data_IF_278702389358
#
_entry.id   IF_278702389358
#
_cell.length_a   1.000
_cell.length_b   1.000
_cell.length_c   1.000
_cell.angle_alpha   90.00
_cell.angle_beta   90.00
_cell.angle_gamma   90.00
#
_symmetry.space_group_name_H-M   'P 1'
#
loop_
_entity.id
_entity.type
_entity.pdbx_description
1 polymer ?
#
# COMPACT_ATOMS: atom_id res chain seq x y z
N UNK A 1 27.22 1.58 -32.55
CA UNK A 1 25.69 1.90 -31.25
C UNK A 1 24.35 1.40 -31.66
N UNK A 2 23.74 1.59 -32.75
CA UNK A 2 22.54 1.54 -33.02
C UNK A 2 21.95 -0.10 -33.30
N UNK A 3 22.81 -0.78 -33.18
CA UNK A 3 22.48 -2.26 -33.95
C UNK A 3 21.93 -2.85 -32.61
N UNK A 4 22.80 -2.73 -31.37
CA UNK A 4 22.61 -3.46 -30.38
C UNK A 4 20.50 -3.45 -29.80
N UNK A 5 19.88 -2.37 -30.33
CA UNK A 5 18.53 -1.39 -30.08
C UNK A 5 17.45 -2.32 -30.48
N UNK A 6 17.75 -3.00 -31.73
CA UNK A 6 16.50 -3.82 -32.56
C UNK A 6 16.56 -5.13 -31.76
N UNK A 7 18.01 -5.85 -31.98
CA UNK A 7 17.68 -7.04 -30.99
C UNK A 7 16.78 -6.99 -29.73
N UNK A 8 16.73 -5.83 -28.94
CA UNK A 8 16.13 -5.75 -27.58
C UNK A 8 14.86 -5.84 -27.42
N UNK A 9 14.22 -5.02 -28.88
CA UNK A 9 13.28 -4.53 -29.30
C UNK A 9 12.06 -5.78 -29.42
N UNK A 10 12.90 -6.50 -30.56
CA UNK A 10 12.33 -7.85 -30.72
C UNK A 10 11.88 -8.97 -29.81
N UNK A 11 12.95 -9.19 -28.29
CA UNK A 11 12.93 -9.95 -27.49
C UNK A 11 11.50 -9.46 -26.51
N UNK A 12 11.75 -8.09 -26.53
CA UNK A 12 10.38 -7.59 -26.11
C UNK A 12 9.11 -7.47 -26.26
N UNK A 13 8.88 -7.89 -27.46
CA UNK A 13 7.74 -7.82 -28.60
C UNK A 13 7.71 -9.62 -28.79
N UNK A 14 8.39 -10.31 -28.85
CA UNK A 14 8.12 -12.04 -28.49
C UNK A 14 7.77 -12.32 -27.57
N UNK A 15 8.33 -11.68 -25.98
CA UNK A 15 7.96 -11.82 -24.63
C UNK A 15 6.18 -11.51 -24.29
N UNK A 16 6.07 -10.29 -25.13
CA UNK A 16 4.61 -9.37 -25.01
C UNK A 16 3.71 -10.50 -25.72
N UNK A 17 3.93 -10.75 -27.09
CA UNK A 17 3.05 -11.77 -27.37
C UNK A 17 2.80 -13.35 -26.98
N UNK A 18 4.20 -13.56 -26.41
CA UNK A 18 3.97 -15.03 -25.33
C UNK A 18 2.75 -14.88 -23.95
N UNK A 19 3.55 -13.93 -23.47
CA UNK A 19 2.40 -13.57 -22.49
C UNK A 19 0.49 -13.04 -22.74
N UNK A 20 0.49 -12.32 -23.63
CA UNK A 20 -0.76 -12.44 -24.58
C UNK A 20 -1.13 -13.93 -24.77
N UNK A 21 -0.69 -14.79 -26.02
CA UNK A 21 -1.04 -15.69 -25.98
C UNK A 21 -1.10 -16.99 -25.26
N UNK A 22 -0.55 -16.79 -24.07
CA UNK A 22 -0.78 -17.56 -22.37
C UNK A 22 -2.36 -17.48 -22.49
N UNK A 23 -2.51 -15.66 -21.95
CA UNK A 23 -3.75 -15.32 -21.52
C UNK A 23 -4.81 -15.62 -22.10
N UNK A 24 -4.77 -15.92 -23.74
CA UNK A 24 -5.71 -16.02 -24.41
C UNK A 24 -6.07 -18.02 -24.66
N UNK A 25 -5.12 -17.97 -24.66
CA UNK A 25 -5.36 -19.86 -23.60
C UNK A 25 -5.85 -20.39 -22.47
N UNK A 26 -5.69 -19.59 -21.69
CA UNK A 26 -6.23 -19.70 -20.23
C UNK A 26 -7.90 -19.29 -20.89
N UNK A 27 -8.41 -18.74 -21.18
CA UNK A 27 -9.63 -18.11 -21.94
C UNK A 27 -10.33 -19.03 -22.44
N UNK A 28 -9.89 -20.23 -22.71
CA UNK A 28 -10.20 -21.39 -24.01
C UNK A 28 -10.32 -22.53 -23.18
N UNK A 29 -10.21 -22.29 -22.34
CA UNK A 29 -10.51 -23.45 -21.33
C UNK A 29 -11.76 -24.35 -21.31
N UNK A 30 -12.46 -25.11 -22.44
CA UNK A 30 -13.01 -25.95 -22.36
C UNK A 30 -14.24 -26.31 -21.29
N UNK A 31 -14.90 -25.37 -21.00
CA UNK A 31 -15.99 -25.80 -19.88
C UNK A 31 -16.87 -27.14 -20.44
N UNK A 32 -16.28 -27.92 -19.52
CA UNK A 32 -17.16 -29.17 -19.59
C UNK A 32 -18.22 -29.27 -19.60
N UNK A 33 -19.17 -30.71 -19.79
CA UNK A 33 -20.68 -30.47 -19.14
C UNK A 33 -20.15 -31.07 -18.02
N UNK A 34 -20.98 -30.48 -16.99
CA UNK A 34 -20.89 -31.08 -15.57
C UNK A 34 -21.77 -32.61 -15.91
N UNK A 35 -20.80 -33.32 -15.05
CA UNK A 35 -21.40 -34.76 -14.91
C UNK A 35 -22.42 -35.20 -14.28
N UNK A 36 -22.55 -34.57 -12.61
CA UNK A 36 -23.91 -34.12 -12.11
C UNK A 36 -24.70 -33.20 -12.29
N UNK A 37 -25.59 -33.77 -12.32
CA UNK A 37 -26.88 -32.11 -12.63
C UNK A 37 -28.10 -32.48 -11.65
N UNK A 38 -28.75 -31.20 -11.83
CA UNK A 38 -30.28 -31.18 -10.84
C UNK A 38 -29.63 -31.86 -9.24
N UNK A 39 -30.91 -33.08 -8.67
CA UNK A 39 -31.24 -33.38 -7.22
C UNK A 39 -29.78 -34.22 -7.33
N UNK A 40 -29.10 -34.75 -8.21
CA UNK A 40 -28.10 -35.82 -8.35
C UNK A 40 -26.79 -35.22 -7.75
N UNK A 41 -26.75 -34.16 -8.22
CA UNK A 41 -25.60 -32.81 -7.84
C UNK A 41 -25.49 -32.49 -6.47
N UNK A 42 -26.78 -32.05 -6.23
CA UNK A 42 -27.17 -31.29 -4.82
C UNK A 42 -26.70 -32.49 -3.91
N UNK A 43 -27.34 -33.60 -3.76
CA UNK A 43 -26.98 -34.54 -2.84
C UNK A 43 -25.46 -34.88 -2.54
N UNK A 44 -24.71 -35.25 -3.53
CA UNK A 44 -23.42 -35.58 -3.55
C UNK A 44 -22.93 -33.91 -3.12
N UNK A 45 -23.16 -32.44 -3.22
CA UNK A 45 -22.54 -31.64 -2.41
C UNK A 45 -23.05 -31.22 -1.16
N UNK A 46 -24.24 -31.91 -0.66
CA UNK A 46 -24.18 -32.16 0.74
C UNK A 46 -23.82 -32.76 1.28
N UNK A 47 -23.39 -34.24 0.87
CA UNK A 47 -22.64 -35.17 1.66
C UNK A 47 -21.10 -34.53 1.98
N UNK A 48 -20.49 -33.84 0.57
CA UNK A 48 -19.31 -33.71 0.34
C UNK A 48 -19.13 -32.51 1.89
N UNK A 49 -20.05 -31.09 1.48
CA UNK A 49 -20.28 -30.35 3.02
C UNK A 49 -20.41 -31.07 4.11
N UNK A 50 -21.33 -32.03 4.52
CA UNK A 50 -20.97 -32.70 5.84
C UNK A 50 -19.40 -33.01 6.13
N UNK A 51 -18.81 -33.93 5.35
CA UNK A 51 -17.14 -34.11 5.39
C UNK A 51 -16.28 -32.70 5.50
N UNK A 52 -16.37 -31.48 4.15
CA UNK A 52 -15.69 -30.20 4.68
C UNK A 52 -15.95 -29.67 5.92
N UNK A 53 -16.82 -29.78 6.32
CA UNK A 53 -17.29 -29.24 7.90
C UNK A 53 -16.65 -29.74 9.12
N UNK A 54 -16.44 -31.15 9.03
CA UNK A 54 -15.80 -31.69 9.96
C UNK A 54 -13.90 -31.52 10.06
N UNK A 55 -13.85 -29.96 10.08
CA UNK A 55 -12.01 -29.07 10.03
C UNK A 55 -11.97 -29.16 11.87
N UNK A 56 -10.24 -29.47 11.51
CA UNK A 56 -10.00 -28.78 13.41
C UNK A 56 -9.08 -27.62 13.18
N UNK A 57 -8.43 -27.57 11.66
CA UNK A 57 -6.91 -26.71 11.54
C UNK A 57 -7.74 -25.18 10.49
N UNK A 58 -8.34 -25.73 9.23
CA UNK A 58 -8.64 -25.04 8.50
C UNK A 58 -9.61 -25.28 7.42
N UNK A 59 -10.51 -24.74 6.99
CA UNK A 59 -11.87 -25.49 5.96
C UNK A 59 -10.78 -26.05 4.77
N UNK A 60 -9.40 -25.97 4.31
CA UNK A 60 -9.48 -26.63 3.63
C UNK A 60 -8.48 -27.92 4.04
N UNK A 61 -8.82 -28.62 5.19
CA UNK A 61 -7.89 -30.19 5.68
C UNK A 61 -8.71 -31.14 4.98
N UNK A 62 -9.96 -30.71 4.97
CA UNK A 62 -10.38 -32.30 3.81
C UNK A 62 -10.77 -32.35 2.64
N UNK A 63 -9.85 -31.16 2.13
CA UNK A 63 -9.83 -31.05 0.74
C UNK A 63 -9.68 -31.76 -0.24
N UNK A 64 -8.56 -32.14 -0.25
CA UNK A 64 -7.73 -33.69 -0.66
C UNK A 64 -8.35 -34.88 -0.78
N UNK A 65 -8.77 -34.86 0.73
CA UNK A 65 -9.53 -35.99 1.11
C UNK A 65 -11.02 -36.08 -0.17
N UNK A 66 -11.81 -35.38 -0.04
CA UNK A 66 -12.91 -35.56 -0.75
C UNK A 66 -12.69 -35.22 -2.24
N UNK A 67 -11.80 -34.81 -2.80
CA UNK A 67 -11.49 -34.73 -4.42
C UNK A 67 -11.23 -36.23 -4.36
N UNK A 68 -10.08 -36.83 -3.67
CA UNK A 68 -9.73 -38.00 -4.42
C UNK A 68 -10.45 -38.87 -4.10
N UNK A 69 -11.38 -39.14 -2.99
CA UNK A 69 -13.21 -39.25 -3.09
C UNK A 69 -13.78 -39.71 -4.05
N UNK A 70 -13.78 -38.43 -4.48
CA UNK A 70 -15.32 -37.74 -5.59
C UNK A 70 -14.85 -38.64 -6.90
N UNK A 71 -13.70 -38.20 -7.04
CA UNK A 71 -12.81 -38.75 -8.26
C UNK A 71 -12.60 -40.02 -8.32
N UNK A 72 -12.30 -40.95 -7.65
CA UNK A 72 -12.59 -42.26 -7.38
C UNK A 72 -13.99 -42.35 -8.15
N UNK A 73 -14.66 -42.14 -7.22
CA UNK A 73 -16.23 -42.58 -7.57
C UNK A 73 -16.34 -42.47 -8.47
N UNK A 74 -16.53 -41.02 -8.91
CA UNK A 74 -17.12 -40.72 -10.89
C UNK A 74 -15.73 -41.90 -11.88
N UNK A 75 -14.77 -41.97 -11.81
CA UNK A 75 -13.92 -43.05 -12.55
C UNK A 75 -14.72 -44.44 -12.41
N UNK A 76 -15.26 -44.89 -11.33
CA UNK A 76 -15.95 -46.14 -11.61
C UNK A 76 -17.38 -45.85 -11.73
N UNK A 77 -17.71 -44.99 -11.94
CA UNK A 77 -18.96 -44.54 -12.92
C UNK A 77 -18.75 -44.35 -14.66
N UNK A 78 -17.50 -44.78 -14.92
CA UNK A 78 -16.87 -44.92 -15.86
C UNK A 78 -16.26 -43.80 -16.70
N UNK A 79 -16.18 -42.79 -16.11
CA UNK A 79 -15.67 -41.44 -16.79
C UNK A 79 -14.13 -41.54 -16.48
N UNK A 80 -13.55 -40.61 -17.84
CA UNK A 80 -12.07 -40.98 -17.67
C UNK A 80 -11.54 -39.56 -16.59
N UNK A 81 -10.25 -40.30 -16.29
CA UNK A 81 -9.78 -39.85 -15.00
C UNK A 81 -9.60 -38.19 -15.07
N UNK A 82 -9.44 -37.37 -16.27
CA UNK A 82 -9.44 -35.93 -16.18
C UNK A 82 -10.55 -35.60 -15.64
N UNK A 83 -11.43 -35.94 -16.44
CA UNK A 83 -12.88 -35.41 -16.38
C UNK A 83 -13.18 -35.96 -15.51
N UNK A 84 -13.17 -36.59 -14.45
CA UNK A 84 -13.22 -37.17 -13.16
C UNK A 84 -12.80 -35.88 -12.22
N UNK A 85 -11.16 -35.53 -12.32
CA UNK A 85 -10.71 -35.20 -11.44
C UNK A 85 -10.94 -33.45 -11.75
N UNK A 86 -11.31 -32.93 -12.88
CA UNK A 86 -11.93 -31.80 -13.17
C UNK A 86 -13.43 -31.41 -12.89
N UNK A 87 -14.24 -32.45 -12.68
CA UNK A 87 -15.61 -32.10 -12.07
C UNK A 87 -15.52 -32.07 -10.59
N UNK A 88 -14.45 -33.23 -10.42
CA UNK A 88 -14.40 -33.32 -8.96
C UNK A 88 -13.85 -32.32 -7.95
N UNK A 89 -13.09 -31.36 -8.58
CA UNK A 89 -12.22 -30.11 -8.20
C UNK A 89 -13.15 -29.07 -7.99
N UNK A 90 -14.34 -28.92 -9.38
CA UNK A 90 -15.48 -27.94 -9.38
C UNK A 90 -16.41 -27.90 -8.43
N UNK A 91 -17.07 -29.21 -7.90
CA UNK A 91 -17.82 -29.85 -6.77
C UNK A 91 -17.46 -29.22 -5.57
N UNK A 92 -15.88 -29.23 -4.91
CA UNK A 92 -15.35 -29.43 -3.85
C UNK A 92 -15.19 -27.33 -3.63
N UNK A 93 -14.70 -27.17 -4.90
CA UNK A 93 -14.99 -25.62 -4.78
C UNK A 93 -16.11 -24.60 -4.61
N UNK A 94 -16.93 -25.26 -5.00
CA UNK A 94 -18.48 -24.95 -4.94
C UNK A 94 -19.10 -24.79 -3.81
N UNK A 95 -18.54 -26.43 -3.13
CA UNK A 95 -18.85 -26.50 -2.05
C UNK A 95 -18.14 -25.51 -0.59
N UNK A 96 -16.90 -25.53 -0.89
CA UNK A 96 -15.84 -24.57 0.05
C UNK A 96 -16.51 -23.08 -0.51
N UNK A 97 -16.96 -22.79 -1.04
CA UNK A 97 -17.35 -21.36 -1.73
C UNK A 97 -18.78 -21.33 -0.74
N UNK A 98 -20.01 -22.31 -0.91
CA UNK A 98 -20.81 -22.00 -0.22
C UNK A 98 -21.30 -21.97 1.23
N UNK A 99 -20.17 -23.08 1.54
CA UNK A 99 -19.51 -22.41 3.20
C UNK A 99 -18.78 -21.29 3.66
N UNK A 100 -18.92 -20.60 2.51
CA UNK A 100 -18.20 -18.95 3.14
C UNK A 100 -16.23 -18.66 2.77
N UNK A 101 -16.04 -20.38 2.53
CA UNK A 101 -14.23 -20.48 2.69
C UNK A 101 -13.69 -19.83 1.37
N UNK A 102 -12.50 -18.48 2.06
CA UNK A 102 -11.80 -18.29 0.77
C UNK A 102 -10.43 -18.77 1.01
N UNK A 103 -10.52 -18.87 -0.49
CA UNK A 103 -8.46 -19.67 -0.68
C UNK A 103 -7.97 -18.57 -0.74
N UNK A 104 -6.66 -18.65 0.09
CA UNK A 104 -5.63 -17.51 0.18
C UNK A 104 -5.34 -17.50 -0.92
N UNK A 105 -4.84 -16.17 -1.42
CA UNK A 105 -4.11 -16.47 -2.57
C UNK A 105 -2.61 -16.84 -2.71
N UNK A 106 -2.05 -16.78 -3.52
CA UNK A 106 -0.79 -17.90 -3.81
C UNK A 106 0.15 -17.87 -2.74
N UNK A 107 0.19 -16.33 -2.94
CA UNK A 107 1.22 -15.88 -1.93
C UNK A 107 0.87 -16.41 -0.25
N UNK A 108 -0.49 -16.47 0.14
CA UNK A 108 -0.44 -16.87 1.46
C UNK A 108 -0.64 -18.24 1.78
N UNK A 109 -0.54 -19.27 0.78
CA UNK A 109 -0.80 -20.76 0.52
C UNK A 109 0.93 -21.29 0.64
N UNK A 110 1.96 -20.16 0.84
CA UNK A 110 3.46 -20.54 0.74
C UNK A 110 3.93 -20.85 2.29
N UNK A 111 4.53 -21.77 2.36
CA UNK A 111 5.35 -22.43 3.47
C UNK A 111 5.08 -21.05 4.80
N UNK A 112 5.85 -19.83 3.86
CA UNK A 112 6.50 -18.96 5.64
C UNK A 112 5.16 -18.25 5.91
N UNK A 113 3.89 -18.22 5.45
CA UNK A 113 2.22 -18.54 6.42
C UNK A 113 2.11 -19.52 7.10
N UNK A 114 2.52 -20.45 6.83
CA UNK A 114 2.31 -21.25 8.00
C UNK A 114 3.34 -21.34 9.25
N UNK A 115 4.16 -20.71 8.76
CA UNK A 115 5.69 -20.52 9.70
C UNK A 115 4.85 -19.57 10.98
N UNK A 116 5.30 -20.13 12.07
CA UNK A 116 4.81 -19.11 13.43
C UNK A 116 5.67 -18.39 13.39
N UNK A 117 5.04 -16.89 14.07
CA UNK A 117 5.99 -15.65 14.17
C UNK A 117 6.97 -15.89 15.15
N UNK A 118 6.92 -16.97 15.96
CA UNK A 118 8.63 -16.86 17.02
C UNK A 118 9.36 -18.05 16.05
N UNK A 119 9.55 -18.21 14.78
CA UNK A 119 9.80 -18.98 14.17
C UNK A 119 10.84 -17.77 12.78
N UNK A 120 11.65 -18.38 12.43
CA UNK A 120 12.20 -17.66 10.94
C UNK A 120 11.63 -18.23 9.53
N UNK A 121 11.16 -17.27 8.91
CA UNK A 121 10.17 -17.52 7.52
C UNK A 121 10.96 -18.10 6.66
N UNK A 122 12.27 -18.26 6.96
CA UNK A 122 13.42 -19.14 6.28
C UNK A 122 13.98 -20.37 6.47
N UNK A 123 14.08 -20.57 7.32
CA UNK A 123 15.06 -21.84 8.22
C UNK A 123 14.22 -22.00 9.32
N UNK A 124 12.87 -22.12 9.91
CA UNK A 124 12.52 -22.13 10.73
C UNK A 124 13.01 -22.39 12.52
N UNK A 125 14.08 -21.70 12.48
CA UNK A 125 15.26 -21.52 13.80
C UNK A 125 14.23 -19.88 14.40
N UNK A 126 14.41 -20.42 15.66
CA UNK A 126 13.86 -19.55 16.74
C UNK A 126 14.07 -18.02 16.79
N UNK A 127 13.42 -17.30 16.58
CA UNK A 127 13.79 -15.76 16.30
C UNK A 127 13.93 -15.36 17.73
N UNK A 128 15.10 -14.47 18.00
CA UNK A 128 15.23 -13.69 19.38
C UNK A 128 14.02 -12.97 19.19
N UNK A 129 13.99 -13.14 21.03
CA UNK A 129 12.85 -11.86 21.20
C UNK A 129 13.09 -10.34 21.16
N UNK A 130 14.00 -9.82 20.63
CA UNK A 130 14.35 -8.42 20.54
C UNK A 130 13.64 -8.23 19.43
N UNK A 131 14.12 -9.15 18.20
CA UNK A 131 13.87 -8.88 16.72
C UNK A 131 12.39 -9.21 16.73
N UNK A 132 11.54 -10.24 17.56
CA UNK A 132 10.55 -10.60 17.65
C UNK A 132 9.76 -8.81 17.92
N UNK A 133 10.10 -8.54 18.98
CA UNK A 133 9.40 -7.29 19.92
C UNK A 133 9.38 -6.00 17.77
N UNK A 134 10.57 -6.16 17.30
CA UNK A 134 10.45 -5.14 16.07
C UNK A 134 9.51 -5.58 14.74
N UNK A 135 9.25 -6.84 14.82
CA UNK A 135 8.30 -7.34 13.88
C UNK A 135 8.56 -8.19 12.85
N UNK A 136 10.41 -8.44 12.96
CA UNK A 136 11.11 -9.01 12.02
C UNK A 136 10.89 -10.71 12.06
N UNK A 137 10.88 -11.21 10.94
CA UNK A 137 10.51 -12.49 10.40
C UNK A 137 11.59 -13.36 10.17
N UNK A 138 12.84 -12.93 10.53
CA UNK A 138 14.20 -13.56 9.93
C UNK A 138 15.23 -13.45 11.17
N UNK A 139 15.71 -14.53 11.68
CA UNK A 139 17.16 -15.00 12.32
C UNK A 139 17.76 -14.57 12.18
N UNK A 140 18.39 -13.99 11.01
CA UNK A 140 19.78 -12.98 10.72
C UNK A 140 19.43 -13.21 9.61
N UNK A 141 20.81 -12.02 8.81
CA UNK A 141 20.69 -11.46 7.57
C UNK A 141 21.27 -12.24 6.72
N UNK A 142 21.72 -13.61 6.81
CA UNK A 142 21.94 -14.66 5.79
C UNK A 142 20.31 -14.83 5.28
N UNK A 143 19.64 -15.14 6.37
CA UNK A 143 18.64 -15.84 6.01
C UNK A 143 17.50 -15.22 5.53
N UNK A 144 17.48 -13.56 6.10
CA UNK A 144 16.60 -12.58 5.03
C UNK A 144 16.97 -12.00 3.48
N UNK A 145 18.54 -12.38 3.24
CA UNK A 145 19.11 -12.04 1.75
C UNK A 145 18.64 -13.70 1.07
N UNK A 146 18.95 -14.31 1.14
CA UNK A 146 19.01 -15.96 1.22
C UNK A 146 16.99 -15.62 0.75
N UNK A 147 16.04 -15.44 1.44
CA UNK A 147 14.95 -15.35 1.18
C UNK A 147 14.50 -14.44 0.19
N UNK A 148 15.58 -13.15 0.43
CA UNK A 148 15.26 -12.01 -0.60
C UNK A 148 15.40 -12.06 -1.95
N UNK A 149 16.18 -13.07 -2.00
CA UNK A 149 16.75 -13.73 -3.64
C UNK A 149 16.49 -14.81 -4.22
N UNK A 150 15.91 -15.68 -3.85
CA UNK A 150 14.86 -17.13 -3.67
C UNK A 150 13.56 -16.02 -4.33
N UNK A 151 13.44 -15.75 -3.52
CA UNK A 151 11.64 -15.12 -3.86
C UNK A 151 11.67 -14.13 -5.08
N UNK A 152 12.75 -13.85 -5.85
CA UNK A 152 13.31 -12.48 -6.68
C UNK A 152 11.87 -11.48 -6.74
N UNK A 153 11.58 -10.86 -5.17
CA UNK A 153 10.85 -10.05 -4.97
C UNK A 153 11.59 -8.27 -5.58
N UNK A 154 11.86 -8.54 -6.82
CA UNK A 154 11.89 -7.27 -7.90
C UNK A 154 11.16 -6.55 -8.18
N UNK A 155 10.01 -6.66 -7.96
CA UNK A 155 9.03 -6.31 -8.10
C UNK A 155 7.91 -5.61 -7.46
N UNK A 156 7.43 -6.53 -6.14
CA UNK A 156 5.89 -6.40 -5.47
C UNK A 156 6.71 -6.13 -4.17
N UNK A 157 7.72 -5.89 -3.73
CA UNK A 157 8.08 -5.69 -2.22
C UNK A 157 6.74 -4.89 -1.31
N UNK A 158 6.12 -3.82 -2.00
CA UNK A 158 5.36 -3.28 -1.20
C UNK A 158 3.99 -4.07 -0.57
N UNK A 159 3.69 -5.22 -1.55
CA UNK A 159 2.28 -6.13 -1.27
C UNK A 159 2.53 -6.83 -0.22
N UNK A 160 3.94 -7.44 -0.20
CA UNK A 160 4.39 -8.72 1.19
C UNK A 160 5.19 -8.66 1.90
N UNK A 161 4.43 -8.72 3.09
CA UNK A 161 4.58 -8.57 4.57
C UNK A 161 6.31 -9.29 5.13
N UNK A 162 6.53 -10.39 4.15
CA UNK A 162 7.51 -11.08 4.30
C UNK A 162 8.99 -10.33 3.45
N UNK A 163 8.46 -9.80 2.18
CA UNK A 163 9.66 -9.07 1.51
C UNK A 163 10.05 -8.27 1.99
N UNK A 164 9.37 -6.83 2.72
CA UNK A 164 9.13 -5.98 3.77
C UNK A 164 10.26 -6.30 4.82
N UNK A 165 10.43 -7.15 5.23
CA UNK A 165 10.74 -7.63 6.66
C UNK A 165 12.12 -7.95 6.50
N UNK A 166 12.81 -8.96 5.39
CA UNK A 166 13.59 -9.51 4.82
C UNK A 166 14.28 -7.81 4.21
N UNK A 167 13.62 -7.03 3.52
CA UNK A 167 14.43 -6.09 2.95
C UNK A 167 15.05 -4.74 4.64
N UNK A 168 13.90 -4.78 5.37
CA UNK A 168 14.29 -4.13 6.52
C UNK A 168 15.83 -4.76 6.77
N UNK A 169 15.66 -5.97 7.49
CA UNK A 169 16.73 -6.65 7.73
C UNK A 169 18.21 -6.56 7.08
N UNK A 170 17.86 -6.94 6.02
CA UNK A 170 19.31 -6.69 4.94
C UNK A 170 19.65 -4.65 4.73
N UNK A 171 18.62 -3.87 5.06
CA UNK A 171 18.70 -2.56 5.06
C UNK A 171 19.44 -1.80 6.58
N UNK A 172 18.63 -2.50 7.28
CA UNK A 172 19.49 -1.97 8.72
C UNK A 172 20.65 -2.86 8.76
N UNK A 173 21.35 -4.01 8.27
CA UNK A 173 22.27 -4.40 8.33
C UNK A 173 23.57 -3.29 7.73
N UNK A 174 23.08 -3.30 6.66
CA UNK A 174 23.75 -2.24 5.45
C UNK A 174 23.87 -0.95 5.90
N UNK A 175 23.43 -0.47 7.03
CA UNK A 175 23.15 1.11 7.52
C UNK A 175 24.72 1.14 8.00
N UNK A 176 25.24 2.25 7.93
CA UNK A 176 26.45 2.47 8.81
C UNK A 176 26.00 2.72 10.07
N UNK A 177 26.61 2.55 11.24
CA UNK A 177 26.24 2.96 12.72
C UNK A 177 26.84 4.01 13.24
N UNK A 178 25.45 5.30 14.03
CA UNK A 178 25.91 5.72 14.45
C UNK A 178 25.51 5.97 15.82
N UNK A 179 26.19 7.26 16.32
CA UNK A 179 26.32 7.21 17.55
C UNK A 179 25.16 7.73 18.65
N UNK A 180 24.63 7.93 19.08
CA UNK A 180 23.47 7.98 19.92
C UNK A 180 23.60 9.30 20.73
N UNK A 181 23.82 10.61 20.36
CA UNK A 181 23.62 11.73 20.89
C UNK A 181 23.68 12.24 22.73
N UNK A 182 22.08 10.95 22.61
CA UNK A 182 21.81 11.55 24.35
C UNK A 182 23.01 10.35 25.29
N UNK A 183 23.21 8.91 24.40
CA UNK A 183 23.35 8.09 25.80
C UNK A 183 24.79 7.53 25.39
N UNK A 184 25.21 7.84 23.83
CA UNK A 184 26.87 7.48 23.52
C UNK A 184 27.25 6.20 22.90
N UNK A 185 25.61 5.33 23.26
CA UNK A 185 25.73 4.14 22.40
C UNK A 185 25.94 3.53 20.81
N UNK A 186 26.54 3.04 20.31
CA UNK A 186 26.08 2.76 18.62
C UNK A 186 25.40 2.22 18.58
N UNK A 187 24.56 2.47 17.44
CA UNK A 187 22.61 1.82 16.90
C UNK A 187 23.05 2.13 15.34
N UNK A 188 22.13 1.17 14.74
CA UNK A 188 21.77 1.61 12.99
C UNK A 188 20.46 1.30 13.29
N UNK A 189 20.44 2.18 11.62
CA UNK A 189 19.10 3.04 11.54
C UNK A 189 18.31 2.10 11.08
N UNK A 190 16.89 2.44 12.04
CA UNK A 190 15.61 1.58 11.47
C UNK A 190 15.17 2.28 10.27
N UNK A 191 15.07 1.57 9.26
CA UNK A 191 14.66 1.81 7.96
C UNK A 191 14.91 2.76 6.95
N UNK A 192 16.18 2.31 5.80
CA UNK A 192 16.77 2.77 4.63
C UNK A 192 15.81 3.47 3.82
N UNK A 193 14.84 3.12 3.98
CA UNK A 193 13.26 3.49 3.22
C UNK A 193 13.11 4.68 2.92
N UNK A 194 13.21 5.69 4.17
CA UNK A 194 13.24 7.09 4.21
C UNK A 194 14.36 7.47 3.95
N UNK A 195 14.26 8.44 2.88
CA UNK A 195 15.25 9.23 2.55
C UNK A 195 14.89 10.72 3.38
N UNK A 196 15.05 10.34 4.81
CA UNK A 196 14.64 11.61 5.92
C UNK A 196 15.90 12.21 5.82
N UNK A 197 15.96 13.87 5.48
CA UNK A 197 16.82 14.61 5.52
C UNK A 197 18.27 14.55 6.23
N UNK A 198 19.16 14.54 6.01
CA UNK A 198 20.12 14.39 6.59
C UNK A 198 20.44 14.63 8.26
N UNK A 199 20.09 14.41 9.30
CA UNK A 199 20.47 14.68 10.13
C UNK A 199 19.49 14.66 11.30
N UNK A 200 18.02 13.78 10.93
CA UNK A 200 16.40 14.03 11.98
C UNK A 200 16.92 12.53 12.94
N UNK A 201 17.32 11.07 12.66
CA UNK A 201 17.67 10.22 13.84
C UNK A 201 19.36 10.61 14.47
N UNK A 202 19.11 11.20 15.33
CA UNK A 202 20.37 11.28 16.04
C UNK A 202 20.42 10.10 17.48
N UNK A 203 19.19 9.41 17.77
CA UNK A 203 19.26 9.11 18.57
C UNK A 203 18.67 7.54 18.42
N UNK A 204 18.89 6.54 19.47
CA UNK A 204 19.00 4.84 19.20
C UNK A 204 17.82 4.70 19.74
N UNK A 205 16.97 5.35 20.52
CA UNK A 205 15.36 4.56 21.31
C UNK A 205 14.65 6.11 21.22
N UNK A 206 13.02 6.06 20.87
CA UNK A 206 12.47 7.26 21.44
C UNK A 206 12.37 7.43 23.07
N UNK A 207 13.00 6.84 23.94
CA UNK A 207 13.04 6.95 25.38
C UNK A 207 14.44 8.14 25.37
N UNK A 208 15.42 8.03 24.58
CA UNK A 208 16.81 8.38 24.68
C UNK A 208 16.19 10.06 23.80
N UNK A 209 15.34 10.13 23.05
CA UNK A 209 14.95 10.65 22.04
C UNK A 209 14.12 12.02 23.24
N UNK A 210 13.22 11.46 23.65
CA UNK A 210 12.17 12.12 24.72
C UNK A 210 13.44 12.78 25.68
N UNK A 211 14.46 12.53 26.42
CA UNK A 211 15.46 12.36 27.40
C UNK A 211 16.11 13.41 26.77
N UNK A 212 16.72 13.62 25.85
CA UNK A 212 17.32 14.73 25.34
C UNK A 212 16.40 16.00 25.04
N UNK A 213 15.57 15.77 24.29
CA UNK A 213 14.91 17.13 24.27
C UNK A 213 14.15 17.61 25.89
N UNK A 214 14.37 16.71 26.70
CA UNK A 214 14.24 17.44 28.17
C UNK A 214 15.25 18.23 28.18
N UNK A 215 16.07 18.61 27.59
CA UNK A 215 17.47 19.57 28.37
C UNK A 215 17.40 21.35 28.22
N UNK A 216 16.43 21.29 27.81
CA UNK A 216 15.64 22.69 27.48
C UNK A 216 15.56 23.25 29.07
N UNK A 217 16.46 24.50 29.25
CA UNK A 217 15.95 24.62 30.76
C UNK A 217 14.48 25.53 31.02
N UNK A 218 14.12 25.34 32.17
CA UNK A 218 12.94 25.95 32.52
C UNK A 218 12.76 27.56 32.00
N UNK A 219 11.39 27.81 31.98
CA UNK A 219 11.21 29.01 31.29
C UNK A 219 9.80 29.27 31.64
N UNK A 220 9.59 30.92 32.03
CA UNK A 220 8.73 31.63 32.70
C UNK A 220 7.83 30.92 31.47
N UNK A 221 6.07 31.35 32.11
CA UNK A 221 5.18 31.21 31.25
C UNK A 221 4.61 32.41 30.57
N UNK A 222 4.63 32.98 29.21
CA UNK A 222 4.44 34.00 29.01
C UNK A 222 2.64 35.03 29.32
N UNK A 223 2.15 33.52 30.18
CA UNK A 223 0.46 34.19 30.32
C UNK A 223 0.34 34.10 31.66
N UNK A 224 0.78 33.28 32.63
CA UNK A 224 0.86 32.89 33.94
C UNK A 224 1.65 32.89 34.67
N UNK A 225 3.16 33.35 33.86
CA UNK A 225 4.42 33.22 34.03
C UNK A 225 4.95 31.96 35.14
N UNK A 226 3.87 31.30 35.77
CA UNK A 226 4.79 29.83 36.03
C UNK A 226 5.94 29.02 35.39
N UNK A 227 7.24 28.74 35.56
CA UNK A 227 7.85 28.61 35.28
C UNK A 227 7.54 26.72 34.74
N UNK A 228 8.28 26.50 33.85
CA UNK A 228 7.89 25.18 32.60
C UNK A 228 9.33 24.99 32.32
N UNK A 229 9.09 23.40 31.84
CA UNK A 229 9.70 23.03 30.88
C UNK A 229 9.41 22.72 29.59
N UNK A 230 9.87 23.36 28.40
CA UNK A 230 9.50 23.38 27.20
C UNK A 230 10.11 22.25 26.51
N UNK A 231 9.29 21.54 25.41
CA UNK A 231 9.21 20.23 24.90
C UNK A 231 10.05 20.91 23.47
N UNK A 232 9.86 22.09 22.91
CA UNK A 232 10.99 22.73 21.80
C UNK A 232 10.97 23.82 21.91
N UNK A 233 12.37 24.32 21.45
CA UNK A 233 12.77 25.80 21.55
C UNK A 233 12.32 26.54 21.72
N UNK A 234 10.73 27.09 20.70
CA UNK A 234 10.27 28.05 20.24
C UNK A 234 8.81 27.71 21.17
N UNK A 235 8.67 26.93 22.14
CA UNK A 235 7.36 26.72 23.30
C UNK A 235 7.56 28.38 24.19
N UNK A 236 6.37 28.70 24.13
CA UNK A 236 6.52 30.03 24.98
C UNK A 236 5.42 30.17 26.24
N UNK A 237 4.47 28.94 26.54
CA UNK A 237 3.43 28.79 27.19
C UNK A 237 3.28 27.31 27.78
N UNK A 238 3.07 27.23 28.85
CA UNK A 238 3.07 26.08 29.95
C UNK A 238 2.47 25.09 29.56
N UNK A 239 0.77 25.29 28.85
CA UNK A 239 -0.35 24.33 28.51
C UNK A 239 -0.99 25.09 27.46
N UNK A 240 -2.00 24.00 27.15
CA UNK A 240 -2.36 24.38 26.01
C UNK A 240 -3.70 25.61 26.18
N UNK A 241 -4.10 25.19 27.32
CA UNK A 241 -5.05 26.69 28.18
C UNK A 241 -4.34 28.12 27.65
N UNK A 242 -2.46 28.05 28.16
CA UNK A 242 -2.07 29.36 28.12
C UNK A 242 -1.74 29.75 26.60
N UNK A 243 -1.59 29.06 25.55
CA UNK A 243 -1.38 29.39 24.49
C UNK A 243 -2.87 29.68 23.96
N UNK A 244 -4.05 29.14 23.87
CA UNK A 244 -5.27 29.68 23.65
C UNK A 244 -5.24 31.03 24.10
N UNK A 245 -5.23 31.50 25.68
CA UNK A 245 -5.25 32.62 25.81
C UNK A 245 -4.18 34.03 25.36
N UNK A 246 -2.66 33.41 25.12
CA UNK A 246 -2.08 34.00 24.26
C UNK A 246 -2.23 34.30 22.66
N UNK A 247 -3.48 33.25 22.03
CA UNK A 247 -3.87 33.53 20.40
C UNK A 247 -4.42 34.75 20.78
N UNK A 248 -3.61 36.00 20.08
CA UNK A 248 -5.02 37.49 19.58
C UNK A 248 -5.86 36.87 18.35
N UNK A 249 -6.92 37.04 19.21
CA UNK A 249 -8.50 37.05 18.09
C UNK A 249 -8.24 38.08 17.44
N UNK A 250 -8.25 37.33 16.11
CA UNK A 250 -8.36 38.01 14.76
C UNK A 250 -9.29 39.00 15.03
N UNK A 251 -9.71 40.03 14.18
CA UNK A 251 -10.65 40.99 13.64
C UNK A 251 -12.19 40.62 13.13
N UNK A 252 -12.95 40.60 13.61
CA UNK A 252 -14.45 39.88 13.34
C UNK A 252 -14.44 39.74 11.50
N UNK A 253 -15.03 38.39 10.95
CA UNK A 253 -15.26 38.63 9.97
C UNK A 253 -16.38 37.79 9.40
N UNK A 254 -16.91 38.33 8.39
CA UNK A 254 -18.41 37.54 8.20
C UNK A 254 -17.69 36.17 7.22
N UNK A 255 -18.84 35.05 7.37
CA UNK A 255 -18.69 34.23 7.16
C UNK A 255 -19.36 34.00 5.19
N UNK A 256 -18.45 33.41 4.63
CA UNK A 256 -18.78 33.43 3.17
C UNK A 256 -20.11 32.77 2.82
N UNK A 257 -20.26 31.71 4.19
CA UNK A 257 -21.53 30.59 3.60
C UNK A 257 -22.40 31.14 4.29
N UNK A 258 -22.75 32.15 5.48
CA UNK A 258 -23.95 32.41 6.34
C UNK A 258 -23.86 33.18 6.22
N UNK A 259 -23.28 34.13 6.38
CA UNK A 259 -22.98 35.59 6.53
C UNK A 259 -22.91 36.13 8.21
N UNK A 260 -23.25 34.98 8.79
CA UNK A 260 -22.31 35.42 10.57
C UNK A 260 -21.35 35.86 10.64
N UNK A 261 -21.13 36.72 11.36
CA UNK A 261 -19.85 37.56 11.85
C UNK A 261 -18.93 36.43 12.64
N UNK A 262 -18.21 36.16 12.59
CA UNK A 262 -17.02 35.13 13.77
C UNK A 262 -15.42 35.68 13.33
N UNK A 263 -14.67 35.66 15.05
CA UNK A 263 -13.07 35.82 14.70
C UNK A 263 -12.33 34.70 14.49
N UNK A 264 -11.77 34.81 13.53
CA UNK A 264 -10.91 34.16 13.22
C UNK A 264 -9.64 33.84 13.83
N UNK A 265 -8.67 32.79 14.18
CA UNK A 265 -7.93 32.58 15.00
C UNK A 265 -6.21 32.34 14.55
N UNK A 266 -6.47 32.81 12.97
CA UNK A 266 -5.36 32.78 12.27
C UNK A 266 -4.90 34.46 11.26
N UNK A 267 -4.52 35.20 12.23
CA UNK A 267 -4.06 36.19 11.77
C UNK A 267 -3.02 36.18 10.26
N UNK A 268 -1.88 35.38 10.49
CA UNK A 268 -1.24 35.58 9.19
C UNK A 268 -1.67 34.37 8.40
N UNK A 269 -2.79 33.58 8.06
CA UNK A 269 -3.11 33.25 6.81
C UNK A 269 -4.85 33.56 6.78
N UNK A 270 -4.95 34.78 5.75
CA UNK A 270 -6.19 35.41 5.65
C UNK A 270 -6.90 34.16 5.08
N UNK A 271 -6.71 33.34 4.09
CA UNK A 271 -7.31 32.02 3.76
C UNK A 271 -7.83 31.15 4.72
N UNK A 272 -7.17 31.32 5.92
CA UNK A 272 -7.82 30.02 7.06
C UNK A 272 -8.84 30.11 7.64
N UNK A 273 -9.31 31.80 7.50
CA UNK A 273 -10.48 32.14 8.49
C UNK A 273 -11.49 33.18 7.38
N UNK A 274 -12.06 32.05 6.69
CA UNK A 274 -13.31 32.50 5.74
C UNK A 274 -14.59 31.93 6.10
N UNK A 275 -14.44 30.47 6.57
CA UNK A 275 -15.62 30.32 7.07
C UNK A 275 -15.88 30.20 8.97
N UNK A 276 -17.08 30.35 9.47
CA UNK A 276 -16.90 30.58 11.08
C UNK A 276 -17.22 28.91 11.42
N UNK A 277 -17.30 28.09 10.66
CA UNK A 277 -17.66 26.50 11.39
C UNK A 277 -16.84 25.55 10.17
N UNK A 278 -16.64 24.32 10.76
CA UNK A 278 -16.61 23.02 9.64
C UNK A 278 -17.43 22.99 8.81
N UNK A 279 -18.63 23.05 9.14
CA UNK A 279 -19.57 22.72 8.15
C UNK A 279 -20.02 23.93 7.09
N UNK A 280 -19.77 24.84 7.19
CA UNK A 280 -19.69 26.17 6.32
C UNK A 280 -18.63 26.08 4.93
N UNK A 281 -17.51 24.95 5.89
CA UNK A 281 -16.94 25.07 5.35
C UNK A 281 -17.20 24.04 4.37
N UNK A 282 -17.53 22.70 4.54
CA UNK A 282 -17.81 21.90 3.95
C UNK A 282 -19.30 22.60 2.60
N UNK A 283 -20.17 23.19 3.26
CA UNK A 283 -21.07 23.50 2.20
C UNK A 283 -20.65 24.39 1.29
N UNK A 284 -19.41 25.20 1.72
CA UNK A 284 -18.64 25.83 0.69
C UNK A 284 -17.84 25.09 -0.55
N UNK A 285 -17.32 24.43 0.25
CA UNK A 285 -16.75 22.63 -1.14
C UNK A 285 -17.28 22.35 -1.52
N UNK A 286 -18.64 22.04 -1.12
CA UNK A 286 -20.10 21.65 -2.19
C UNK A 286 -20.26 22.12 -3.54
N UNK A 287 -20.83 24.07 -2.62
CA UNK A 287 -20.76 24.69 -4.14
C UNK A 287 -20.15 25.17 -4.78
N UNK A 288 -18.85 24.73 -4.54
CA UNK A 288 -17.86 25.20 -5.35
C UNK A 288 -17.70 24.19 -6.64
N UNK A 289 -18.46 24.68 -8.26
CA UNK A 289 -18.56 23.89 -8.96
C UNK A 289 -18.03 24.96 -9.82
N UNK A 290 -16.60 25.01 -10.78
CA UNK A 290 -15.79 25.13 -11.97
C UNK A 290 -15.67 24.34 -12.59
N UNK A 291 -15.92 25.17 -14.14
CA UNK A 291 -15.36 24.20 -15.29
C UNK A 291 -14.26 24.47 -15.27
N UNK A 292 -13.10 23.33 -15.68
CA UNK A 292 -12.15 23.91 -15.81
C UNK A 292 -11.71 22.67 -16.54
N UNK A 293 -10.48 23.04 -17.37
CA UNK A 293 -9.60 22.04 -18.46
C UNK A 293 -8.75 21.43 -17.89
N UNK A 294 -8.59 19.78 -17.79
CA UNK A 294 -7.45 19.16 -16.82
C UNK A 294 -5.94 19.42 -17.67
N UNK A 295 -5.11 19.85 -16.69
CA UNK A 295 -3.89 20.00 -17.53
C UNK A 295 -2.63 18.77 -17.88
N UNK A 296 -3.66 17.83 -17.74
CA UNK A 296 -3.09 16.67 -18.32
C UNK A 296 -3.27 15.76 -19.50
N UNK A 297 -4.69 15.61 -19.04
CA UNK A 297 -5.67 15.08 -20.08
C UNK A 297 -6.52 15.75 -20.80
N UNK A 298 -6.92 17.12 -21.21
CA UNK A 298 -7.06 18.22 -21.59
C UNK A 298 -8.53 17.72 -21.59
N UNK A 299 -8.97 17.19 -21.26
CA UNK A 299 -10.65 16.91 -20.62
C UNK A 299 -11.08 18.17 -20.09
N UNK A 300 -12.21 18.73 -20.11
CA UNK A 300 -13.42 18.96 -19.42
C UNK A 300 -13.96 18.62 -18.11
N UNK A 301 -13.84 19.16 -17.04
CA UNK A 301 -14.18 18.28 -15.43
C UNK A 301 -14.55 19.49 -14.40
N UNK A 302 -15.41 19.52 -14.07
CA UNK A 302 -15.80 20.30 -12.84
C UNK A 302 -15.12 19.95 -11.31
N UNK A 303 -14.40 20.94 -11.31
CA UNK A 303 -13.48 20.94 -10.32
C UNK A 303 -14.06 21.49 -8.50
N UNK A 304 -13.55 20.62 -7.73
CA UNK A 304 -13.90 20.36 -6.31
C UNK A 304 -13.35 21.40 -5.78
N UNK A 305 -11.91 22.32 -6.04
CA UNK A 305 -11.46 23.35 -5.57
C UNK A 305 -10.80 24.49 -6.09
N UNK A 306 -10.81 25.11 -6.43
CA UNK A 306 -9.43 26.48 -6.56
C UNK A 306 -8.28 26.08 -6.93
N UNK A 307 -7.75 25.18 -6.33
CA UNK A 307 -6.37 24.26 -6.50
C UNK A 307 -6.39 23.15 -7.50
N UNK A 308 -7.68 22.82 -7.85
CA UNK A 308 -7.65 21.20 -8.88
C UNK A 308 -7.17 21.98 -10.45
N UNK A 309 -6.16 21.17 -10.59
CA UNK A 309 -6.12 21.18 -11.65
C UNK A 309 -5.84 19.74 -13.05
N UNK A 310 -6.77 18.61 -12.29
CA UNK A 310 -6.20 17.38 -12.74
C UNK A 310 -8.09 17.01 -12.65
N UNK A 311 -8.19 16.33 -13.65
CA UNK A 311 -10.33 16.27 -13.59
C UNK A 311 -10.04 14.31 -12.54
N UNK A 312 -9.05 13.73 -12.59
CA UNK A 312 -8.70 12.65 -11.56
C UNK A 312 -6.97 12.13 -10.49
N UNK A 313 -7.45 11.77 -9.56
CA UNK A 313 -6.19 10.96 -9.08
C UNK A 313 -5.21 10.41 -10.28
N UNK A 314 -5.94 9.81 -11.19
CA UNK A 314 -4.17 9.46 -12.26
C UNK A 314 -3.98 10.31 -12.80
N UNK A 315 -4.48 11.44 -13.73
CA UNK A 315 -4.14 12.46 -13.78
C UNK A 315 -2.85 13.27 -12.94
N UNK A 316 -3.32 13.65 -12.24
CA UNK A 316 -2.33 14.47 -11.16
C UNK A 316 -1.02 13.23 -10.66
N UNK A 317 -1.39 11.79 -10.37
CA UNK A 317 -0.58 10.85 -10.39
C UNK A 317 0.55 10.75 -11.54
N UNK A 318 0.11 10.54 -12.97
CA UNK A 318 0.59 10.52 -14.04
C UNK A 318 1.81 11.68 -14.33
N UNK A 319 1.09 13.16 -13.76
CA UNK A 319 1.57 14.31 -14.37
C UNK A 319 2.76 14.83 -12.99
N UNK A 320 2.57 14.44 -11.86
CA UNK A 320 3.42 14.48 -10.95
C UNK A 320 5.05 13.20 -11.33
N UNK A 321 4.97 12.02 -11.74
CA UNK A 321 5.35 11.03 -12.17
C UNK A 321 6.23 11.41 -13.31
N UNK A 322 5.74 12.17 -14.44
CA UNK A 322 6.34 12.75 -15.59
C UNK A 322 7.67 13.88 -15.52
N UNK A 323 7.28 14.57 -14.12
CA UNK A 323 7.39 15.97 -13.85
C UNK A 323 8.71 15.60 -12.92
N UNK A 324 8.45 14.70 -12.16
CA UNK A 324 9.94 13.59 -11.36
C UNK A 324 10.51 12.83 -11.73
N UNK A 325 10.33 12.06 -12.97
CA UNK A 325 11.06 11.29 -13.69
C UNK A 325 10.70 9.68 -12.97
N UNK A 326 9.75 9.63 -12.32
CA UNK A 326 9.95 8.24 -12.17
C UNK A 326 8.86 7.45 -12.47
N UNK A 327 7.83 8.17 -13.60
CA UNK A 327 7.41 7.41 -14.62
C UNK A 327 8.03 6.86 -15.74
N UNK A 328 7.51 5.51 -15.84
CA UNK A 328 8.32 4.66 -17.10
C UNK A 328 6.98 4.54 -17.92
N UNK A 329 6.63 5.05 -18.83
CA UNK A 329 5.07 3.90 -19.50
C UNK A 329 5.35 3.20 -20.38
N UNK A 330 4.49 1.60 -20.22
CA UNK A 330 4.98 0.92 -20.81
C UNK A 330 4.61 1.14 -22.14
N UNK A 331 3.63 1.66 -22.24
CA UNK A 331 2.92 2.20 -23.67
C UNK A 331 2.90 3.86 -24.18
N UNK A 332 3.20 4.53 -25.04
CA UNK A 332 2.98 5.95 -25.50
C UNK A 332 1.77 6.04 -26.07
N UNK A 333 0.63 6.55 -24.66
CA UNK A 333 -0.78 6.90 -25.30
C UNK A 333 -0.62 8.27 -25.61
N UNK A 334 -1.79 8.62 -26.41
CA UNK A 334 -1.79 9.97 -27.04
C UNK A 334 -2.31 11.11 -25.92
N UNK A 335 -2.60 11.02 -24.67
CA UNK A 335 -2.43 12.42 -24.18
C UNK A 335 -1.24 12.20 -23.02
N UNK A 336 0.30 11.33 -22.97
CA UNK A 336 1.13 11.50 -23.20
C UNK A 336 2.05 12.18 -23.83
N UNK A 337 1.67 11.99 -25.47
CA UNK A 337 2.45 12.72 -26.56
C UNK A 337 2.37 14.06 -26.14
N UNK A 338 0.79 14.65 -25.89
CA UNK A 338 0.60 15.72 -26.12
C UNK A 338 1.28 16.95 -25.02
N UNK A 339 1.31 16.02 -23.77
CA UNK A 339 1.89 16.13 -22.42
C UNK A 339 3.59 16.80 -22.86
N UNK A 340 4.66 15.50 -23.32
CA UNK A 340 5.70 15.51 -23.59
C UNK A 340 5.94 16.70 -24.60
N UNK A 341 4.88 16.89 -25.84
CA UNK A 341 5.63 18.17 -26.76
C UNK A 341 5.01 19.13 -26.21
N UNK A 342 4.22 19.82 -25.30
CA UNK A 342 3.64 20.52 -24.51
C UNK A 342 4.77 21.56 -23.57
N UNK A 343 5.59 20.17 -23.04
CA UNK A 343 6.09 20.42 -22.33
C UNK A 343 7.71 20.51 -22.44
N UNK A 344 8.24 20.30 -23.95
CA UNK A 344 9.33 21.24 -24.32
C UNK A 344 9.39 22.09 -25.07
N UNK A 345 8.37 22.81 -25.13
CA UNK A 345 7.88 24.31 -25.85
C UNK A 345 8.20 24.30 -26.98
N UNK A 346 7.99 22.82 -28.00
CA UNK A 346 7.93 22.59 -29.47
C UNK A 346 6.37 23.53 -29.94
N UNK A 347 6.19 24.81 -30.47
CA UNK A 347 5.22 25.24 -30.90
C UNK A 347 4.44 23.90 -32.40
N UNK A 348 3.29 23.58 -31.68
CA UNK A 348 2.40 22.41 -32.49
C UNK A 348 1.91 23.97 -33.67
N UNK A 349 2.43 24.11 -34.52
CA UNK A 349 2.57 24.89 -35.75
C UNK A 349 3.04 24.48 -36.62
N UNK A 350 1.68 23.91 -37.72
CA UNK A 350 2.02 23.70 -38.90
C UNK A 350 2.12 22.21 -39.34
N UNK A 351 0.42 21.49 -39.51
CA UNK A 351 0.43 20.28 -40.13
C UNK A 351 -1.31 20.84 -40.64
N UNK A 352 -1.82 21.50 -41.53
CA UNK A 352 -2.95 21.09 -42.47
C UNK A 352 -2.85 20.55 -43.53
#
# INVERSE_FOLDING_TARGET
MRYKKTALWAKQQRMLGFMQWQAEQKEKVRKYRPIYKGAKREHVMSGIMDVLADWRSSPFEQEGNCRAGLRRAICLDGYPWQRADDEAAVIVAECLKKMGAERPSWIEGQWHYVVSEDNCAWCHGPVDDEDRARGHRYCSVVCAKSAYEYRGYSSTQKADTFARSAYIVIKTDEAPELQCLHCGKAYKRMGAQFKSREGKDKYCSKECKHAAARVFADRACFICTESFRPTVETQMCCSRKCTNKMRVKGPNRECQTCGTAFRSYRISNPAAGVYCSRECKEVARRNYSEERRCDWCMSWYVAKSERSRFCTKLCRTQSHDIQTGTWKPKSITPPIVDHVFRCIGVPLSVAA
#
